data_IF_395420098115
#
_entry.id   IF_395420098115
#
_cell.length_a   1.000
_cell.length_b   1.000
_cell.length_c   1.000
_cell.angle_alpha   90.00
_cell.angle_beta   90.00
_cell.angle_gamma   90.00
#
_symmetry.space_group_name_H-M   'P 1'
#
loop_
_entity.id
_entity.type
_entity.pdbx_description
1 polymer ?
#
# COMPACT_ATOMS: atom_id res chain seq x y z
N UNK A 1 -42.98 -18.78 -25.45
CA UNK A 1 -42.00 -19.16 -24.45
C UNK A 1 -40.50 -18.84 -24.65
N UNK A 2 -39.91 -17.84 -25.56
CA UNK A 2 -38.54 -17.38 -26.06
C UNK A 2 -37.60 -17.77 -25.23
N UNK A 3 -36.66 -18.90 -24.51
CA UNK A 3 -35.64 -18.67 -23.77
C UNK A 3 -34.50 -17.93 -24.80
N UNK A 4 -34.18 -17.17 -24.28
CA UNK A 4 -33.08 -15.75 -24.51
C UNK A 4 -31.20 -16.95 -24.25
N UNK A 5 -30.87 -17.84 -25.65
CA UNK A 5 -29.79 -18.46 -25.27
C UNK A 5 -28.35 -17.14 -24.64
N UNK A 6 -28.54 -17.19 -23.77
CA UNK A 6 -27.63 -15.92 -23.03
C UNK A 6 -26.24 -16.10 -23.79
N UNK A 7 -26.05 -15.37 -24.46
CA UNK A 7 -24.04 -15.13 -24.42
C UNK A 7 -23.31 -15.38 -23.80
N UNK A 8 -23.08 -17.06 -23.58
CA UNK A 8 -21.99 -17.13 -22.95
C UNK A 8 -20.55 -16.85 -23.69
N UNK A 9 -19.77 -15.58 -23.08
CA UNK A 9 -18.49 -15.46 -23.74
C UNK A 9 -17.70 -16.25 -23.21
N UNK A 10 -17.25 -17.17 -24.13
CA UNK A 10 -16.45 -18.69 -24.49
C UNK A 10 -15.39 -17.67 -24.59
N UNK A 11 -14.22 -18.01 -23.36
CA UNK A 11 -13.10 -17.22 -23.24
C UNK A 11 -12.46 -18.64 -23.88
N UNK A 12 -11.55 -18.55 -25.19
CA UNK A 12 -10.84 -19.48 -25.21
C UNK A 12 -9.48 -19.70 -24.46
N UNK A 13 -9.15 -20.61 -24.08
CA UNK A 13 -8.44 -20.92 -22.91
C UNK A 13 -8.54 -20.26 -21.33
N UNK A 14 -9.65 -20.39 -20.88
CA UNK A 14 -9.92 -20.40 -19.71
C UNK A 14 -9.90 -22.10 -18.71
N UNK A 15 -9.64 -22.74 -19.68
CA UNK A 15 -9.61 -24.07 -18.74
C UNK A 15 -7.96 -24.90 -19.20
N UNK A 16 -7.29 -23.88 -19.90
CA UNK A 16 -5.96 -24.35 -19.98
C UNK A 16 -5.31 -25.58 -18.79
N UNK A 17 -4.98 -26.55 -18.40
CA UNK A 17 -4.46 -27.09 -17.45
C UNK A 17 -3.13 -25.81 -17.05
N UNK A 18 -3.08 -25.32 -15.87
CA UNK A 18 -1.91 -24.56 -14.98
C UNK A 18 -1.17 -25.59 -14.95
N UNK A 19 0.28 -25.09 -15.69
CA UNK A 19 1.80 -26.21 -15.68
C UNK A 19 2.31 -25.92 -14.30
N UNK A 20 3.11 -26.92 -14.03
CA UNK A 20 3.67 -26.34 -13.25
C UNK A 20 4.89 -25.72 -13.76
N UNK A 21 6.06 -24.55 -12.96
CA UNK A 21 6.79 -24.06 -13.41
C UNK A 21 8.36 -25.32 -13.59
N UNK A 22 7.82 -25.68 -13.65
CA UNK A 22 9.20 -27.31 -14.48
C UNK A 22 8.40 -27.78 -15.19
N UNK A 23 7.30 -27.86 -15.67
CA UNK A 23 6.76 -28.25 -16.93
C UNK A 23 6.97 -27.19 -18.38
N UNK A 24 6.87 -25.77 -17.38
CA UNK A 24 6.72 -24.46 -18.79
C UNK A 24 8.26 -24.27 -19.04
N UNK A 25 9.09 -24.66 -18.03
CA UNK A 25 10.76 -24.70 -18.26
C UNK A 25 11.63 -25.95 -18.93
N UNK A 26 10.86 -26.94 -19.39
CA UNK A 26 11.15 -27.74 -20.07
C UNK A 26 11.23 -27.77 -21.46
N UNK A 27 10.62 -26.44 -21.97
CA UNK A 27 10.35 -26.75 -23.62
C UNK A 27 11.34 -25.02 -23.45
N UNK A 28 12.38 -25.34 -24.00
CA UNK A 28 13.51 -23.92 -24.40
C UNK A 28 13.03 -23.69 -25.72
N UNK A 29 13.33 -22.41 -26.10
CA UNK A 29 12.62 -21.71 -27.27
C UNK A 29 13.94 -21.98 -28.35
N UNK A 30 14.00 -21.74 -29.52
CA UNK A 30 15.14 -21.87 -30.44
C UNK A 30 16.36 -21.34 -30.58
N UNK A 31 16.58 -20.22 -29.49
CA UNK A 31 17.72 -19.46 -28.87
C UNK A 31 18.14 -19.79 -27.38
N UNK A 32 17.69 -20.76 -26.77
CA UNK A 32 17.79 -21.51 -26.09
C UNK A 32 17.27 -20.81 -24.40
N UNK A 33 16.79 -19.96 -24.86
CA UNK A 33 15.77 -18.59 -23.62
C UNK A 33 14.85 -19.79 -23.07
N UNK A 34 14.49 -20.06 -21.81
CA UNK A 34 13.17 -19.70 -21.14
C UNK A 34 12.45 -18.60 -21.71
N UNK A 35 11.67 -18.71 -22.41
CA UNK A 35 10.49 -17.56 -22.95
C UNK A 35 9.49 -17.34 -21.49
N UNK A 36 9.59 -16.58 -20.22
CA UNK A 36 8.68 -16.33 -19.65
C UNK A 36 8.03 -14.90 -19.95
N UNK A 37 6.59 -14.99 -20.49
CA UNK A 37 5.87 -14.07 -20.68
C UNK A 37 5.11 -13.47 -19.63
N UNK A 38 5.77 -14.13 -18.69
CA UNK A 38 4.68 -13.81 -17.06
C UNK A 38 4.99 -12.19 -16.89
N UNK A 39 4.24 -11.57 -16.96
CA UNK A 39 4.59 -10.15 -16.16
C UNK A 39 4.27 -9.99 -14.77
N UNK A 40 5.19 -9.83 -14.12
CA UNK A 40 4.95 -9.25 -12.60
C UNK A 40 4.01 -7.99 -12.60
N UNK A 41 2.82 -8.54 -12.24
CA UNK A 41 1.54 -6.80 -12.11
C UNK A 41 1.68 -6.75 -10.83
N UNK A 42 2.48 -6.97 -9.83
CA UNK A 42 2.43 -6.19 -8.15
C UNK A 42 4.05 -5.14 -8.59
N UNK A 43 4.90 -5.80 -10.00
CA UNK A 43 5.85 -4.66 -9.48
C UNK A 43 5.75 -3.18 -9.86
N UNK A 44 5.71 -2.31 -9.02
CA UNK A 44 5.78 -0.83 -9.27
C UNK A 44 6.77 -0.48 -10.15
N UNK A 45 6.54 -0.16 -11.26
CA UNK A 45 7.33 0.88 -12.49
C UNK A 45 8.21 2.17 -11.62
N UNK A 46 9.18 2.12 -12.57
CA UNK A 46 10.43 3.27 -11.79
C UNK A 46 9.67 4.48 -11.27
N UNK A 47 8.74 5.17 -11.99
CA UNK A 47 7.95 5.93 -11.81
C UNK A 47 6.99 6.25 -10.55
N UNK A 48 6.18 4.66 -10.54
CA UNK A 48 5.85 4.72 -9.11
C UNK A 48 6.88 4.23 -7.77
N UNK A 49 7.63 4.11 -7.76
CA UNK A 49 9.02 4.07 -7.09
C UNK A 49 9.22 5.65 -6.89
N UNK A 50 9.74 6.11 -7.67
CA UNK A 50 9.77 7.37 -7.33
C UNK A 50 9.17 8.12 -6.57
N UNK A 51 7.77 7.98 -6.72
CA UNK A 51 6.19 8.56 -6.55
C UNK A 51 6.49 8.52 -4.67
N UNK A 52 6.38 6.74 -4.62
CA UNK A 52 6.20 6.26 -3.25
C UNK A 52 7.67 6.63 -2.81
N UNK A 53 8.63 6.66 -3.32
CA UNK A 53 9.74 7.48 -2.26
C UNK A 53 9.80 8.89 -1.89
N UNK A 54 9.02 9.65 -2.24
CA UNK A 54 8.89 10.89 -2.37
C UNK A 54 7.40 10.85 -1.32
N UNK A 55 6.44 10.26 -1.04
CA UNK A 55 6.03 10.02 -0.28
C UNK A 55 6.47 9.87 1.29
N UNK A 56 7.26 8.86 1.14
CA UNK A 56 8.02 8.71 2.38
C UNK A 56 8.63 9.84 3.00
N UNK A 57 9.92 10.20 1.97
CA UNK A 57 10.38 11.54 2.50
C UNK A 57 9.43 12.42 3.23
N UNK A 58 8.36 12.64 2.39
CA UNK A 58 7.30 13.89 2.77
C UNK A 58 6.88 13.73 4.45
N UNK A 59 6.54 12.52 4.47
CA UNK A 59 5.64 11.99 5.99
C UNK A 59 6.86 11.87 6.92
N UNK A 60 8.46 11.38 6.44
CA UNK A 60 9.10 11.46 7.44
C UNK A 60 9.54 13.40 7.94
N UNK A 61 9.60 13.91 7.16
CA UNK A 61 9.67 15.74 7.02
C UNK A 61 8.59 16.86 8.02
N UNK A 62 7.05 15.75 7.80
CA UNK A 62 6.11 15.91 8.59
C UNK A 62 6.48 15.41 9.70
N UNK A 63 6.94 14.23 9.87
CA UNK A 63 6.53 13.87 12.04
C UNK A 63 8.07 14.66 12.29
N UNK A 64 9.01 14.66 11.60
CA UNK A 64 10.03 14.97 12.31
C UNK A 64 10.19 16.85 12.65
N UNK A 65 9.10 17.59 11.87
CA UNK A 65 8.97 18.93 12.20
C UNK A 65 7.55 18.66 13.27
N UNK A 66 7.10 17.57 13.78
CA UNK A 66 6.15 17.66 15.24
C UNK A 66 6.99 17.87 16.27
N UNK A 67 6.31 18.18 17.15
CA UNK A 67 6.82 18.67 18.57
C UNK A 67 7.30 17.11 18.86
N UNK A 68 8.38 16.64 19.89
CA UNK A 68 8.74 15.24 19.93
C UNK A 68 7.50 14.84 21.17
N UNK A 69 6.44 15.19 21.80
CA UNK A 69 5.36 14.29 22.24
C UNK A 69 4.54 14.07 21.23
N UNK A 70 4.57 14.86 20.37
CA UNK A 70 3.57 14.37 19.59
C UNK A 70 4.22 13.41 18.00
N UNK A 71 5.59 13.14 18.16
CA UNK A 71 6.16 12.75 17.29
C UNK A 71 6.10 10.83 17.82
N UNK A 72 6.13 11.02 19.52
CA UNK A 72 6.13 9.93 20.33
C UNK A 72 4.48 9.16 20.02
N UNK A 73 3.41 9.97 19.91
CA UNK A 73 2.12 9.74 19.79
C UNK A 73 2.19 9.04 18.46
N UNK A 74 2.39 9.73 17.43
CA UNK A 74 1.69 9.02 15.56
C UNK A 74 3.31 7.98 15.82
N UNK A 75 4.63 7.73 16.31
CA UNK A 75 5.36 6.54 16.16
C UNK A 75 4.25 5.46 16.99
N UNK A 76 4.30 5.31 18.38
CA UNK A 76 3.70 4.54 19.13
C UNK A 76 2.23 4.03 18.88
N UNK A 77 1.58 4.83 17.37
CA UNK A 77 -0.21 4.25 16.65
C UNK A 77 -0.05 3.44 15.79
N UNK A 78 1.41 4.03 14.83
CA UNK A 78 1.43 3.79 13.34
C UNK A 78 2.37 2.69 13.43
N UNK A 79 3.64 3.10 13.96
CA UNK A 79 4.60 2.11 13.89
C UNK A 79 4.64 0.82 15.11
N UNK A 80 3.80 0.98 16.61
CA UNK A 80 3.67 0.31 17.38
C UNK A 80 2.69 -0.57 17.65
N UNK A 81 1.51 0.09 17.21
CA UNK A 81 0.14 -0.60 16.78
C UNK A 81 -0.44 -0.13 18.61
N UNK A 82 -0.07 0.50 19.22
CA UNK A 82 -0.72 0.96 20.62
C UNK A 82 -2.14 1.76 19.81
N UNK A 83 -3.25 1.64 20.51
CA UNK A 83 -3.97 2.21 21.12
C UNK A 83 -3.71 3.84 21.58
N UNK A 84 -5.50 4.20 21.27
CA UNK A 84 -4.92 6.24 22.16
C UNK A 84 -5.29 5.75 23.70
N UNK A 85 -5.64 4.57 24.16
CA UNK A 85 -6.05 4.37 25.25
C UNK A 85 -4.76 4.13 25.81
N UNK A 86 -4.17 3.07 26.02
CA UNK A 86 -2.83 2.35 25.87
C UNK A 86 -1.47 3.78 26.02
N UNK A 87 -1.23 4.75 25.32
CA UNK A 87 -0.63 6.35 24.96
C UNK A 87 -1.05 6.59 26.65
N UNK A 88 -2.46 6.77 26.75
CA UNK A 88 -2.74 7.91 27.24
C UNK A 88 -2.53 7.73 28.76
N UNK A 89 -2.83 6.13 29.40
CA UNK A 89 -2.18 5.35 30.56
C UNK A 89 -0.75 5.19 30.93
N UNK A 90 0.24 5.33 29.96
CA UNK A 90 1.60 5.16 30.14
C UNK A 90 2.17 6.50 29.92
N UNK A 91 1.60 7.64 29.32
CA UNK A 91 1.96 9.44 29.76
C UNK A 91 1.19 9.80 30.68
N UNK A 92 0.37 9.08 31.30
CA UNK A 92 -0.46 9.78 32.50
C UNK A 92 -1.52 10.70 31.85
N UNK A 93 -1.50 10.52 31.12
CA UNK A 93 -2.66 11.83 30.96
C UNK A 93 -4.11 11.09 30.29
N UNK A 94 -5.22 11.85 30.24
CA UNK A 94 -6.49 11.86 29.80
C UNK A 94 -6.70 11.44 28.46
N UNK A 95 -7.28 10.15 27.61
CA UNK A 95 -7.65 9.74 26.51
C UNK A 95 -8.13 10.96 25.57
N UNK A 96 -8.63 12.20 25.99
CA UNK A 96 -8.84 12.83 25.41
C UNK A 96 -7.66 13.76 25.04
N UNK A 97 -6.97 14.27 26.53
CA UNK A 97 -5.48 14.81 25.51
C UNK A 97 -5.50 14.25 24.68
N UNK A 98 -5.04 12.92 24.54
CA UNK A 98 -4.30 12.27 23.19
C UNK A 98 -5.47 12.33 21.40
N UNK A 99 -6.76 12.61 21.87
CA UNK A 99 -7.59 12.49 20.75
C UNK A 99 -7.31 13.87 20.07
N UNK A 100 -7.39 15.29 21.40
CA UNK A 100 -7.10 16.32 20.82
C UNK A 100 -5.68 16.71 20.19
N UNK A 101 -4.79 15.97 20.91
CA UNK A 101 -3.44 15.95 20.08
C UNK A 101 -3.17 15.38 18.57
N UNK A 102 -4.11 14.11 18.46
CA UNK A 102 -4.15 13.58 16.89
C UNK A 102 -5.08 14.25 16.16
N UNK A 103 -5.98 15.44 16.31
CA UNK A 103 -7.19 16.20 15.84
C UNK A 103 -5.99 17.17 15.25
N UNK A 104 -5.13 17.92 16.29
CA UNK A 104 -4.03 18.68 15.59
C UNK A 104 -2.87 18.43 14.68
N UNK A 105 -2.35 16.96 14.80
CA UNK A 105 -1.59 16.49 13.99
C UNK A 105 -2.32 15.75 12.81
N UNK A 106 -3.44 15.22 12.87
CA UNK A 106 -4.25 14.91 11.25
C UNK A 106 -4.46 16.63 10.55
N UNK A 107 -4.92 17.50 11.05
CA UNK A 107 -5.09 18.95 10.62
C UNK A 107 -3.87 19.47 9.89
N UNK A 108 -3.10 19.13 10.61
CA UNK A 108 -1.68 20.06 10.35
C UNK A 108 -1.06 18.91 8.58
N UNK A 109 -0.81 17.62 9.49
CA UNK A 109 -1.01 16.66 7.87
C UNK A 109 -1.40 16.83 7.29
N UNK A 110 -2.82 16.98 6.96
CA UNK A 110 -4.05 17.19 5.82
C UNK A 110 -3.29 18.36 5.09
N UNK A 111 -2.44 19.58 5.23
CA UNK A 111 -2.05 20.48 4.28
C UNK A 111 -0.56 20.53 4.46
N UNK A 112 0.15 19.94 5.06
CA UNK A 112 1.12 19.33 4.82
C UNK A 112 1.92 18.66 3.42
N UNK A 113 0.92 17.44 3.47
CA UNK A 113 1.09 16.36 2.39
C UNK A 113 -0.16 15.88 2.20
N UNK A 114 -0.82 17.06 1.81
CA UNK A 114 -2.27 16.98 0.27
C UNK A 114 -1.01 16.90 -0.68
N UNK A 115 0.31 17.97 -1.33
CA UNK A 115 0.75 17.69 -2.66
C UNK A 115 1.13 16.32 -2.83
N UNK A 116 1.36 15.45 -1.92
CA UNK A 116 1.37 13.84 -2.14
C UNK A 116 0.15 13.07 -1.82
N UNK A 117 -0.73 13.45 -1.77
CA UNK A 117 -1.94 12.67 -2.01
C UNK A 117 -1.82 11.39 -2.80
N UNK A 118 -1.48 12.13 -4.25
CA UNK A 118 -1.51 10.92 -4.93
C UNK A 118 -0.81 9.69 -5.35
N UNK A 119 0.58 9.63 -4.54
CA UNK A 119 1.98 8.69 -4.05
C UNK A 119 0.98 7.77 -3.13
N UNK A 120 0.43 8.23 -2.30
CA UNK A 120 0.10 7.21 -0.40
C UNK A 120 -0.93 6.46 -0.52
N UNK A 121 -1.47 6.60 -2.21
CA UNK A 121 -3.16 5.88 -2.32
C UNK A 121 -2.80 5.04 -3.54
N UNK A 122 -2.14 4.56 -4.27
CA UNK A 122 -1.02 3.84 -4.95
C UNK A 122 -0.79 2.32 -4.59
N UNK A 123 -1.18 2.02 -3.60
CA UNK A 123 -1.02 0.35 -3.07
C UNK A 123 -2.06 -0.64 -2.56
#
# INVERSE_FOLDING_TARGET
>A
MRHDTGTYLFFPGAFAPVLSIDALTAQPDADGFNRFDIADEDALTPEEQLAQAEGFAAVDAFVNALPERDQLIVKRLFWLGHTQTQIATDLGVSKMAISKAMARICLRGRSMLAPHEHVLFMT
#
